data_IF_540171442019
#
_entry.id   IF_540171442019
#
_cell.length_a   1.000
_cell.length_b   1.000
_cell.length_c   1.000
_cell.angle_alpha   90.00
_cell.angle_beta   90.00
_cell.angle_gamma   90.00
#
_symmetry.space_group_name_H-M   'P 1'
#
loop_
_entity.id
_entity.type
_entity.pdbx_description
1 polymer ?
#
# COMPACT_ATOMS: atom_id res chain seq x y z
N UNK A 1 14.88 -10.02 15.33
CA UNK A 1 13.24 -9.60 14.96
C UNK A 1 12.63 -10.79 14.39
N UNK A 2 11.20 -11.26 15.60
CA UNK A 2 10.56 -12.17 15.52
C UNK A 2 10.28 -12.31 13.80
N UNK A 3 10.33 -13.76 13.95
CA UNK A 3 9.66 -13.96 12.07
C UNK A 3 8.37 -14.08 11.99
N UNK A 4 7.56 -14.21 13.23
CA UNK A 4 6.00 -14.39 12.99
C UNK A 4 5.67 -12.73 12.72
N UNK A 5 6.44 -11.86 13.34
CA UNK A 5 5.57 -10.82 13.49
C UNK A 5 6.32 -9.68 12.57
N UNK A 6 7.42 -10.63 11.31
CA UNK A 6 8.14 -9.86 10.28
C UNK A 6 7.57 -8.37 9.93
N UNK A 7 6.13 -9.08 9.22
CA UNK A 7 5.39 -8.41 7.96
C UNK A 7 4.69 -6.86 8.66
N UNK A 8 4.89 -7.09 9.85
CA UNK A 8 4.62 -5.69 10.55
C UNK A 8 6.00 -4.62 11.01
N UNK A 9 6.95 -5.42 11.61
CA UNK A 9 7.99 -5.07 12.51
C UNK A 9 8.65 -4.11 12.01
N UNK A 10 8.98 -5.27 10.24
CA UNK A 10 10.08 -4.44 9.18
C UNK A 10 9.61 -2.79 9.46
N UNK A 11 8.61 -2.03 9.27
CA UNK A 11 8.19 -1.08 9.04
C UNK A 11 7.88 -0.52 9.91
N UNK A 12 8.26 -0.38 11.03
CA UNK A 12 7.95 0.02 12.58
C UNK A 12 9.64 0.56 12.41
N UNK A 13 10.74 -0.17 12.30
CA UNK A 13 12.04 0.25 12.29
C UNK A 13 12.77 0.12 10.81
N UNK A 14 13.06 1.37 10.32
CA UNK A 14 13.99 1.51 9.21
C UNK A 14 14.98 1.98 9.35
N UNK A 15 16.30 1.13 8.30
CA UNK A 15 17.28 1.56 8.85
C UNK A 15 17.77 3.01 8.23
N UNK A 16 17.94 3.88 9.06
CA UNK A 16 18.30 5.01 8.00
C UNK A 16 18.94 5.30 6.90
N UNK A 17 19.83 4.40 6.11
CA UNK A 17 20.23 4.05 4.61
C UNK A 17 19.45 3.95 4.08
N UNK A 18 18.10 2.93 4.38
CA UNK A 18 16.80 2.67 3.71
C UNK A 18 16.39 3.87 3.73
N UNK A 19 15.35 4.57 4.82
CA UNK A 19 14.63 6.06 4.44
C UNK A 19 14.99 6.42 3.29
N UNK A 20 15.69 7.33 2.77
CA UNK A 20 16.16 8.08 1.77
C UNK A 20 15.68 7.60 0.55
N UNK A 21 16.03 6.13 0.39
CA UNK A 21 15.58 5.34 -0.64
C UNK A 21 14.11 5.02 -0.62
N UNK A 22 13.49 5.27 0.23
CA UNK A 22 11.98 4.49 0.35
C UNK A 22 11.13 5.88 0.04
N UNK A 23 11.83 7.32 1.00
CA UNK A 23 10.96 8.67 0.72
C UNK A 23 11.32 8.58 -0.82
N UNK A 24 11.92 8.49 -1.84
CA UNK A 24 12.23 8.66 -3.08
C UNK A 24 11.17 7.76 -3.81
N UNK A 25 10.89 6.49 -3.12
CA UNK A 25 9.87 5.42 -3.97
C UNK A 25 8.48 6.29 -3.51
N UNK A 26 8.32 6.58 -2.36
CA UNK A 26 7.04 7.31 -2.11
C UNK A 26 6.56 8.83 -2.54
N UNK A 27 7.36 9.30 -3.55
CA UNK A 27 7.10 10.89 -3.91
C UNK A 27 5.90 10.74 -4.67
N UNK A 28 5.00 11.85 -4.58
CA UNK A 28 4.08 11.50 -5.53
C UNK A 28 4.27 12.27 -6.76
N UNK A 29 3.24 11.30 -7.13
CA UNK A 29 3.43 11.57 -8.91
C UNK A 29 1.89 12.07 -9.42
N UNK A 30 1.40 12.49 -10.42
CA UNK A 30 0.93 13.08 -10.64
C UNK A 30 -0.29 11.75 -11.54
N UNK A 31 0.57 10.52 -11.61
CA UNK A 31 0.06 9.54 -12.40
C UNK A 31 -0.98 8.54 -11.43
N UNK A 32 -0.45 9.02 -9.92
CA UNK A 32 -1.23 8.34 -9.06
C UNK A 32 -2.85 9.13 -8.77
N UNK A 33 -3.42 9.71 -9.52
CA UNK A 33 -4.22 10.57 -9.15
C UNK A 33 -5.35 9.86 -10.38
N UNK A 34 -4.92 8.87 -11.10
CA UNK A 34 -5.69 7.84 -11.51
C UNK A 34 -6.21 7.10 -10.96
N UNK A 35 -5.17 6.39 -10.07
CA UNK A 35 -5.38 5.10 -9.14
C UNK A 35 -6.73 5.92 -7.87
N UNK A 36 -6.62 7.17 -7.58
CA UNK A 36 -7.80 7.56 -6.92
C UNK A 36 -9.44 8.49 -7.46
N UNK A 37 -9.00 7.88 -8.87
CA UNK A 37 -11.10 8.49 -9.55
C UNK A 37 -11.95 7.67 -8.79
N UNK A 38 -11.56 6.49 -8.12
CA UNK A 38 -12.56 5.82 -7.95
C UNK A 38 -13.42 5.98 -6.28
N UNK A 39 -12.32 6.99 -5.44
CA UNK A 39 -12.65 7.13 -4.35
C UNK A 39 -13.30 8.61 -4.33
N UNK A 40 -13.54 9.15 -5.36
CA UNK A 40 -14.18 10.38 -6.09
C UNK A 40 -14.10 11.68 -4.40
N UNK A 41 -13.00 11.95 -4.31
CA UNK A 41 -12.05 12.86 -3.76
C UNK A 41 -12.84 14.52 -4.19
N UNK A 42 -13.53 15.30 -3.50
CA UNK A 42 -13.98 16.41 -3.62
C UNK A 42 -13.11 17.28 -2.98
N UNK A 43 -13.54 18.86 -3.35
CA UNK A 43 -12.84 20.11 -2.60
C UNK A 43 -13.85 20.20 -1.19
N UNK A 44 -13.15 20.51 0.20
CA UNK A 44 -13.98 19.76 1.58
C UNK A 44 -13.90 19.20 2.14
N UNK A 45 -13.32 17.80 1.03
CA UNK A 45 -13.55 16.02 1.82
C UNK A 45 -12.13 16.44 3.20
N UNK A 46 -13.50 16.02 4.20
CA UNK A 46 -11.93 15.45 5.29
C UNK A 46 -11.31 13.75 4.70
N UNK A 47 -10.37 13.66 4.81
CA UNK A 47 -9.39 12.67 4.08
C UNK A 47 -8.58 11.70 5.53
N UNK A 48 -8.60 10.54 5.56
CA UNK A 48 -7.67 9.41 6.17
C UNK A 48 -6.69 9.19 4.80
N UNK A 49 -5.67 9.11 5.79
CA UNK A 49 -4.29 8.04 4.90
C UNK A 49 -3.94 7.37 5.73
N UNK A 50 -4.22 5.85 4.85
CA UNK A 50 -3.77 4.99 6.30
C UNK A 50 -2.53 4.23 6.21
N UNK A 51 -1.50 4.32 6.77
CA UNK A 51 -0.08 3.72 6.43
C UNK A 51 0.57 4.90 5.34
N UNK A 52 0.38 6.49 6.07
CA UNK A 52 1.20 7.42 5.47
C UNK A 52 2.43 8.13 4.96
N UNK A 53 3.35 6.90 5.78
CA UNK A 53 4.46 6.79 5.26
C UNK A 53 5.08 8.10 5.59
N UNK A 54 6.36 8.61 4.56
CA UNK A 54 6.46 9.87 4.73
C UNK A 54 6.05 11.28 4.35
N UNK A 55 4.67 11.25 4.15
CA UNK A 55 3.45 11.97 3.90
C UNK A 55 3.30 12.48 2.38
N UNK A 56 3.78 12.25 1.48
CA UNK A 56 4.42 12.62 -0.05
C UNK A 56 2.82 12.40 -1.00
N UNK A 57 1.89 11.25 -0.64
CA UNK A 57 1.00 10.77 -0.72
C UNK A 57 -0.30 11.52 0.13
N UNK A 58 -0.25 11.51 1.36
CA UNK A 58 -1.16 12.54 1.62
C UNK A 58 -1.39 14.00 1.36
N UNK A 59 -0.13 14.56 1.07
CA UNK A 59 0.09 15.88 1.09
C UNK A 59 -0.38 15.70 -1.19
N UNK A 60 -0.59 15.17 -1.73
CA UNK A 60 -1.20 14.91 -2.70
C UNK A 60 -2.64 14.93 -2.51
N UNK A 61 -2.85 14.36 -1.88
CA UNK A 61 -4.65 14.23 -1.46
C UNK A 61 -4.88 15.80 -0.97
N UNK A 62 -4.10 16.11 -0.42
CA UNK A 62 -4.66 17.67 0.27
C UNK A 62 -4.76 18.74 -0.34
N UNK A 63 -3.85 18.67 -2.03
CA UNK A 63 -4.31 19.46 -3.20
C UNK A 63 -5.72 18.75 -3.76
N UNK A 64 -5.83 17.44 -4.05
CA UNK A 64 -7.09 17.05 -4.55
C UNK A 64 -8.29 17.54 -3.82
N UNK A 65 -8.38 18.17 -2.37
CA UNK A 65 -9.43 18.05 -1.65
C UNK A 65 -9.15 20.10 -1.08
N UNK A 66 -8.27 20.97 -1.68
CA UNK A 66 -8.25 22.24 -1.75
C UNK A 66 -9.71 22.75 -2.37
N UNK A 67 -9.86 23.86 -1.40
CA UNK A 67 -9.37 24.63 -0.48
C UNK A 67 -9.67 24.54 1.15
N UNK A 68 -10.78 23.79 0.93
CA UNK A 68 -11.23 23.36 2.54
C UNK A 68 -10.78 22.11 2.65
N UNK A 69 -10.68 21.37 2.51
CA UNK A 69 -10.56 19.59 2.83
C UNK A 69 -9.00 19.67 3.48
N UNK A 70 -9.13 18.63 4.34
CA UNK A 70 -8.07 18.61 5.31
C UNK A 70 -7.60 17.11 5.00
N UNK A 71 -6.65 16.46 5.19
CA UNK A 71 -5.79 15.12 5.51
C UNK A 71 -5.11 14.79 6.43
N UNK A 72 -5.57 14.15 7.23
CA UNK A 72 -5.13 13.64 8.69
C UNK A 72 -4.04 12.26 7.70
N UNK A 73 -2.61 12.08 7.86
CA UNK A 73 -2.26 10.73 8.11
C UNK A 73 -2.01 10.11 9.46
N UNK A 74 -2.13 8.44 9.10
CA UNK A 74 -1.22 7.89 10.42
C UNK A 74 -0.50 6.69 9.69
N UNK A 75 0.52 6.40 10.25
CA UNK A 75 1.74 5.48 10.79
C UNK A 75 2.37 4.93 11.61
N UNK A 76 2.50 3.67 11.87
CA UNK A 76 3.61 3.22 12.49
C UNK A 76 5.15 3.83 12.94
N UNK A 77 5.26 3.88 11.97
CA UNK A 77 6.63 4.27 11.53
C UNK A 77 6.95 6.01 12.63
N UNK A 78 7.70 5.84 13.59
CA UNK A 78 7.59 7.61 14.51
C UNK A 78 8.48 8.00 13.52
N UNK A 79 9.67 7.42 12.70
CA UNK A 79 10.33 8.93 12.09
C UNK A 79 9.71 9.15 10.69
N UNK A 80 9.02 8.37 10.10
CA UNK A 80 7.76 8.73 8.95
C UNK A 80 6.91 9.93 9.51
N UNK A 81 6.27 10.05 10.30
CA UNK A 81 5.30 10.52 11.06
C UNK A 81 6.17 11.81 11.39
N UNK A 82 7.50 12.10 12.40
CA UNK A 82 8.08 13.11 12.12
C UNK A 82 8.73 14.02 11.02
N UNK A 83 9.19 13.43 10.02
CA UNK A 83 9.74 13.73 9.05
C UNK A 83 8.34 14.69 8.01
N UNK A 84 7.23 13.43 7.89
CA UNK A 84 6.34 14.07 7.39
C UNK A 84 5.58 15.74 7.96
N UNK A 85 5.72 15.95 9.31
CA UNK A 85 5.29 16.92 10.39
C UNK A 85 5.49 17.87 9.92
N UNK A 86 7.35 17.70 10.28
CA UNK A 86 8.41 18.77 9.82
C UNK A 86 7.90 19.22 8.58
N UNK A 87 8.02 18.20 7.21
CA UNK A 87 7.75 18.78 6.11
C UNK A 87 6.35 19.51 5.57
N UNK A 88 5.68 19.29 6.28
CA UNK A 88 4.64 19.85 5.85
C UNK A 88 3.78 20.65 7.17
N UNK A 89 4.65 20.82 8.23
CA UNK A 89 4.48 22.44 8.94
C UNK A 89 3.82 23.46 8.92
N UNK A 90 4.12 23.71 7.57
CA UNK A 90 3.71 25.28 6.88
C UNK A 90 2.09 25.14 6.31
N UNK A 91 1.81 23.70 6.30
CA UNK A 91 0.58 23.39 5.94
C UNK A 91 -0.27 22.91 6.65
N UNK A 92 -1.46 24.07 7.03
CA UNK A 92 -2.53 23.72 8.62
C UNK A 92 -3.57 22.71 7.68
N UNK A 93 -3.54 22.34 6.34
CA UNK A 93 -4.60 21.19 6.10
C UNK A 93 -4.00 19.81 6.14
N UNK A 94 -2.86 19.80 6.47
CA UNK A 94 -2.22 17.87 6.28
C UNK A 94 -1.46 18.13 7.84
N UNK A 95 -1.85 16.78 8.64
CA UNK A 95 -1.38 16.39 9.90
C UNK A 95 -1.35 14.71 9.64
N UNK A 96 0.17 14.56 10.71
CA UNK A 96 0.34 13.30 10.75
C UNK A 96 0.28 12.43 12.16
N UNK A 97 -0.25 11.56 12.29
CA UNK A 97 -0.34 11.02 13.90
C UNK A 97 0.30 9.37 13.76
N UNK A 98 1.25 9.22 15.08
CA UNK A 98 1.80 7.69 14.85
C UNK A 98 0.81 6.92 15.45
N UNK A 99 0.31 6.16 15.15
CA UNK A 99 -0.26 4.37 15.53
C UNK A 99 0.31 3.69 16.04
N UNK A 100 0.06 2.49 16.92
CA UNK A 100 0.73 1.61 17.55
C UNK A 100 0.29 -0.02 17.17
N UNK A 101 -1.27 0.21 16.85
CA UNK A 101 -1.73 -0.71 16.15
C UNK A 101 -3.25 -0.12 15.17
N UNK A 102 -4.10 -1.45 14.91
CA UNK A 102 -5.26 -0.70 14.72
C UNK A 102 -6.26 0.26 15.05
N UNK A 103 -6.07 0.86 16.50
CA UNK A 103 -6.78 1.97 17.05
C UNK A 103 -6.25 3.48 16.23
N UNK A 104 -7.46 3.70 15.78
CA UNK A 104 -6.84 5.31 15.16
C UNK A 104 -7.59 6.50 16.18
N UNK A 105 -6.83 7.26 16.05
CA UNK A 105 -6.91 8.56 17.35
C UNK A 105 -8.36 9.24 16.70
N UNK A 106 -9.16 8.86 16.58
CA UNK A 106 -10.00 9.89 15.60
C UNK A 106 -11.69 9.30 16.28
N UNK A 107 -12.36 10.39 16.25
CA UNK A 107 -13.82 10.49 17.05
C UNK A 107 -15.00 9.48 15.74
N UNK A 108 -15.99 8.67 15.96
CA UNK A 108 -16.32 8.07 15.21
C UNK A 108 -16.76 9.31 13.98
N UNK A 109 -17.43 8.60 13.16
CA UNK A 109 -17.74 9.72 11.88
C UNK A 109 -16.93 11.00 11.45
N UNK A 110 -15.43 10.70 11.53
CA UNK A 110 -15.25 12.32 11.00
C UNK A 110 -14.55 12.22 10.02
N UNK A 111 -14.33 11.12 8.90
CA UNK A 111 -14.20 11.30 7.73
C UNK A 111 -14.58 11.11 6.24
N UNK A 112 -14.72 11.98 5.56
CA UNK A 112 -15.61 11.61 4.14
C UNK A 112 -15.02 10.84 3.04
N UNK A 113 -13.62 10.30 3.15
CA UNK A 113 -13.06 9.55 2.61
C UNK A 113 -11.62 8.40 3.19
N UNK A 114 -11.59 7.37 3.54
CA UNK A 114 -10.33 6.79 3.89
C UNK A 114 -9.46 6.21 2.45
N UNK A 115 -8.63 6.53 2.84
CA UNK A 115 -7.44 5.90 1.77
C UNK A 115 -6.46 5.33 2.16
N UNK A 116 -6.15 3.91 1.59
CA UNK A 116 -5.20 2.90 2.36
C UNK A 116 -4.52 2.34 1.31
N UNK A 117 -2.98 2.58 1.43
CA UNK A 117 -2.58 2.06 -0.27
C UNK A 117 -1.36 1.14 -0.04
N UNK A 118 -1.37 0.32 -0.25
CA UNK A 118 -0.03 -0.72 -0.37
C UNK A 118 -0.09 -1.07 1.33
N UNK A 119 -0.61 -1.49 1.98
CA UNK A 119 -0.96 -1.33 4.00
C UNK A 119 -1.70 -2.91 4.40
N UNK A 120 -2.70 -3.02 4.02
CA UNK A 120 -3.21 -4.07 4.52
C UNK A 120 -2.79 -5.78 4.01
N UNK A 121 -1.84 -5.55 3.00
CA UNK A 121 -1.16 -6.79 3.24
C UNK A 121 0.06 -7.11 4.29
N UNK A 122 0.13 -5.95 5.56
CA UNK A 122 0.77 -6.34 6.38
C UNK A 122 0.20 -5.92 7.36
N UNK A 123 -0.62 -5.45 7.65
CA UNK A 123 -1.56 -5.45 8.77
C UNK A 123 -1.53 -6.42 9.95
N UNK A 124 -1.49 -6.62 11.16
CA UNK A 124 -1.53 -8.23 11.91
C UNK A 124 -3.17 -8.57 11.70
N UNK A 125 -4.07 -7.58 11.79
CA UNK A 125 -5.37 -8.04 12.07
C UNK A 125 -6.11 -6.59 11.01
N UNK A 126 -6.69 -7.63 9.46
CA UNK A 126 -7.22 -6.86 8.49
C UNK A 126 -8.92 -6.42 9.00
N UNK A 127 -9.51 -7.08 9.67
CA UNK A 127 -10.99 -6.88 10.08
C UNK A 127 -10.70 -6.11 11.07
N UNK A 128 -10.24 -6.15 12.13
CA UNK A 128 -9.82 -4.87 12.98
C UNK A 128 -9.64 -3.76 12.49
N UNK A 129 -8.74 -3.62 11.51
CA UNK A 129 -7.96 -2.22 10.86
C UNK A 129 -9.42 -1.73 10.31
N UNK A 130 -10.44 -2.59 9.14
CA UNK A 130 -11.49 -2.19 8.62
C UNK A 130 -12.45 -1.61 9.40
N UNK A 131 -12.74 -2.51 11.11
CA UNK A 131 -14.17 -2.32 11.62
C UNK A 131 -13.88 -0.77 12.40
N UNK A 132 -12.53 -0.58 12.68
CA UNK A 132 -12.10 0.86 12.80
C UNK A 132 -12.13 2.23 11.78
N UNK A 133 -11.87 1.72 10.63
CA UNK A 133 -11.74 2.45 9.43
C UNK A 133 -13.25 2.35 9.00
N UNK A 134 -14.17 1.55 9.31
CA UNK A 134 -15.91 1.99 9.31
C UNK A 134 -15.89 2.51 10.18
N UNK A 135 -15.34 2.74 11.48
CA UNK A 135 -15.63 3.43 12.67
C UNK A 135 -16.05 5.07 12.40
N UNK A 136 -14.67 5.57 11.71
CA UNK A 136 -13.92 6.64 11.69
C UNK A 136 -14.72 7.24 10.27
N UNK A 137 -15.20 6.29 9.34
CA UNK A 137 -16.30 6.85 7.86
C UNK A 137 -17.31 7.38 8.57
N UNK A 138 -17.70 9.07 8.26
CA UNK A 138 -19.35 9.32 8.14
C UNK A 138 -20.09 8.31 7.30
N UNK A 139 -21.22 8.54 7.86
CA UNK A 139 -22.60 7.66 6.96
C UNK A 139 -22.77 8.39 5.37
N UNK A 140 -22.61 7.50 4.27
CA UNK A 140 -22.70 7.74 3.24
C UNK A 140 -20.95 8.17 2.19
N UNK A 141 -19.79 8.04 3.84
CA UNK A 141 -18.33 7.87 3.67
C UNK A 141 -17.84 7.00 2.90
N UNK A 142 -16.34 6.74 2.03
CA UNK A 142 -16.06 5.81 1.47
C UNK A 142 -14.72 5.59 1.96
N UNK A 143 -14.06 4.08 1.85
CA UNK A 143 -13.10 3.70 1.98
C UNK A 143 -12.82 3.27 0.40
N UNK A 144 -11.41 3.53 0.11
CA UNK A 144 -10.46 3.18 -1.26
C UNK A 144 -9.56 2.94 -0.65
N UNK A 145 -9.23 1.51 -1.18
CA UNK A 145 -7.90 0.45 -0.87
C UNK A 145 -7.38 0.38 -2.31
N UNK A 146 -5.93 0.60 -2.11
CA UNK A 146 -5.24 0.24 -3.36
C UNK A 146 -4.33 -0.20 -2.83
N UNK A 147 -3.75 -1.62 -3.61
CA UNK A 147 -3.45 -2.78 -2.91
C UNK A 147 -2.63 -3.90 -4.22
N UNK A 148 -1.95 -4.48 -3.58
CA UNK A 148 -1.61 -5.70 -4.35
C UNK A 148 -2.13 -7.30 -4.57
N UNK A 149 -1.89 -7.72 -5.73
CA UNK A 149 -2.05 -9.43 -5.26
C UNK A 149 -0.88 -9.93 -6.07
N UNK A 150 0.00 -10.43 -4.78
CA UNK A 150 0.95 -11.35 -5.41
C UNK A 150 1.16 -12.12 -6.53
N UNK A 151 -0.29 -13.01 -5.97
CA UNK A 151 -0.67 -14.17 -7.33
C UNK A 151 -1.18 -13.43 -9.05
N UNK A 152 -1.32 -12.21 -9.07
CA UNK A 152 -1.18 -11.60 -10.23
C UNK A 152 0.08 -11.20 -10.98
N UNK A 153 0.99 -11.32 -10.44
CA UNK A 153 2.25 -11.07 -11.50
C UNK A 153 2.58 -11.58 -12.74
N UNK A 154 3.29 -10.94 -13.32
CA UNK A 154 3.62 -11.99 -14.78
C UNK A 154 5.11 -11.09 -14.81
N UNK A 155 6.24 -11.97 -14.96
CA UNK A 155 7.87 -11.65 -14.97
C UNK A 155 8.07 -12.52 -16.28
N UNK A 156 8.51 -11.59 -17.06
CA UNK A 156 8.92 -12.95 -18.64
C UNK A 156 10.88 -11.95 -18.11
N UNK A 157 11.48 -13.44 -18.78
CA UNK A 157 11.46 -14.43 -19.10
C UNK A 157 10.87 -15.60 -18.38
N UNK A 158 10.25 -15.77 -17.15
CA UNK A 158 9.85 -16.29 -16.71
C UNK A 158 8.60 -17.24 -16.91
N UNK A 159 8.72 -18.70 -16.88
CA UNK A 159 7.28 -19.67 -17.04
C UNK A 159 6.43 -19.64 -15.76
N UNK A 160 5.25 -19.16 -15.78
CA UNK A 160 4.31 -19.03 -14.40
C UNK A 160 4.47 -20.04 -13.31
N UNK A 161 4.98 -21.21 -13.22
CA UNK A 161 5.32 -22.12 -12.30
C UNK A 161 6.55 -21.54 -11.54
N UNK A 162 7.77 -20.86 -12.09
CA UNK A 162 8.56 -20.28 -11.65
C UNK A 162 8.01 -18.96 -11.00
N UNK A 163 7.58 -18.08 -11.79
CA UNK A 163 7.20 -17.19 -11.04
C UNK A 163 6.06 -16.52 -9.58
N UNK A 164 5.11 -18.14 -9.92
CA UNK A 164 4.74 -18.43 -8.52
C UNK A 164 5.40 -19.08 -7.54
N UNK A 165 6.38 -19.51 -7.84
CA UNK A 165 7.48 -20.19 -6.94
C UNK A 165 8.26 -19.52 -6.40
N UNK A 166 8.60 -18.03 -6.82
CA UNK A 166 9.51 -16.83 -6.42
C UNK A 166 8.68 -16.43 -5.60
N UNK A 167 7.24 -15.69 -5.88
CA UNK A 167 6.50 -14.86 -4.88
C UNK A 167 6.03 -15.60 -3.76
N UNK A 168 5.59 -16.83 -4.34
CA UNK A 168 5.06 -17.98 -2.86
C UNK A 168 6.52 -18.14 -1.65
N UNK A 169 7.62 -18.19 -2.48
CA UNK A 169 8.82 -17.95 -1.37
C UNK A 169 9.13 -16.59 -0.62
N UNK A 170 8.53 -15.44 -0.98
CA UNK A 170 8.49 -14.25 -0.61
C UNK A 170 7.44 -13.77 0.06
N UNK A 171 6.41 -14.68 -0.13
CA UNK A 171 5.27 -14.62 0.96
C UNK A 171 5.00 -14.64 2.88
N UNK A 172 6.13 -15.34 3.30
CA UNK A 172 6.19 -15.17 4.64
C UNK A 172 6.72 -13.46 4.96
N UNK A 173 6.70 -12.37 3.89
CA UNK A 173 6.92 -11.14 4.53
C UNK A 173 5.98 -10.31 4.17
N UNK A 174 4.93 -10.85 3.97
CA UNK A 174 3.35 -10.39 3.92
C UNK A 174 2.50 -11.26 5.26
N UNK A 175 1.25 -10.62 5.63
CA UNK A 175 0.26 -11.44 6.63
C UNK A 175 -0.34 -11.61 5.52
N UNK A 176 -1.50 -10.77 4.88
CA UNK A 176 -2.22 -11.29 3.33
C UNK A 176 -1.88 -10.90 2.16
N UNK A 177 -0.94 -11.46 1.59
CA UNK A 177 0.17 -11.74 0.14
C UNK A 177 -1.08 -11.66 -0.57
N UNK A 178 -2.56 -12.30 -0.55
CA UNK A 178 -3.23 -11.86 -1.49
C UNK A 178 -4.66 -11.07 -1.38
N UNK A 179 -3.95 -10.00 -0.45
CA UNK A 179 -5.08 -8.92 -0.23
C UNK A 179 -5.98 -8.13 -1.02
N UNK A 180 -5.12 -8.30 -1.78
CA UNK A 180 -6.40 -7.49 -3.50
C UNK A 180 -6.89 -8.53 -4.07
N UNK A 181 -7.74 -9.54 -3.57
CA UNK A 181 -8.54 -10.38 -4.07
C UNK A 181 -9.19 -10.43 -3.08
N UNK A 182 -9.17 -10.77 -1.59
CA UNK A 182 -10.09 -10.79 -1.06
C UNK A 182 -10.35 -9.52 -0.08
N UNK A 183 -10.05 -8.52 -0.85
CA UNK A 183 -10.27 -7.28 0.21
C UNK A 183 -11.86 -6.58 -0.15
N UNK A 184 -12.27 -7.21 -0.60
CA UNK A 184 -13.66 -6.77 -0.59
C UNK A 184 -14.70 -7.27 0.27
N UNK A 185 -14.68 -8.70 0.00
CA UNK A 185 -14.92 -9.70 1.02
C UNK A 185 -14.74 -8.80 2.24
N UNK A 186 -13.66 -8.44 2.91
CA UNK A 186 -13.04 -7.58 4.19
C UNK A 186 -14.02 -6.72 4.45
N UNK A 187 -13.84 -5.90 3.17
CA UNK A 187 -15.04 -4.82 3.37
C UNK A 187 -16.49 -5.28 3.62
N UNK A 188 -17.21 -6.26 2.83
CA UNK A 188 -18.32 -6.60 3.19
C UNK A 188 -18.77 -6.93 4.52
N UNK A 189 -17.83 -7.76 5.40
CA UNK A 189 -17.83 -8.51 6.85
C UNK A 189 -17.37 -7.09 7.65
N UNK A 190 -16.97 -6.20 7.29
CA UNK A 190 -16.51 -4.82 8.38
C UNK A 190 -18.44 -3.96 8.17
N UNK A 191 -19.28 -4.37 7.17
CA UNK A 191 -20.90 -3.60 7.56
C UNK A 191 -20.10 -2.35 5.93
N UNK A 192 -19.50 -2.45 5.23
CA UNK A 192 -19.10 -1.35 3.99
C UNK A 192 -20.19 -1.81 2.86
N UNK A 193 -20.49 -1.08 2.26
CA UNK A 193 -21.45 -1.33 1.06
C UNK A 193 -20.97 -1.50 -0.09
N UNK A 194 -21.60 -2.42 -0.96
CA UNK A 194 -21.15 -2.62 -2.95
C UNK A 194 -20.04 -2.18 -3.08
N UNK A 195 -19.06 -3.34 -2.78
CA UNK A 195 -17.66 -3.09 -2.96
C UNK A 195 -17.76 -3.25 -4.57
N UNK A 196 -16.65 -2.53 -4.96
CA UNK A 196 -16.28 -1.68 -6.32
C UNK A 196 -14.77 -2.33 -6.55
N UNK A 197 -14.37 -3.24 -7.30
CA UNK A 197 -13.82 -3.67 -7.72
C UNK A 197 -13.02 -3.38 -9.23
N UNK A 198 -11.39 -2.67 -9.35
CA UNK A 198 -10.91 -2.52 -10.57
C UNK A 198 -9.72 -2.98 -10.23
N UNK A 199 -8.88 -2.98 -11.84
CA UNK A 199 -7.42 -3.52 -11.76
C UNK A 199 -6.96 -2.06 -12.75
N UNK A 200 -6.07 -1.38 -12.05
CA UNK A 200 -5.10 -0.87 -12.68
C UNK A 200 -3.56 -1.61 -13.38
N UNK A 201 -3.28 -1.81 -14.34
CA UNK A 201 -2.55 -2.58 -14.24
C UNK A 201 -1.08 -1.72 -14.21
N UNK A 202 0.10 -2.00 -13.83
CA UNK A 202 1.59 -1.61 -14.19
C UNK A 202 2.10 -2.73 -14.91
N UNK A 203 2.33 -1.99 -16.37
CA UNK A 203 3.36 -2.67 -17.14
C UNK A 203 4.40 -2.04 -17.37
N UNK A 204 5.84 -2.61 -17.09
CA UNK A 204 7.23 -1.97 -17.24
C UNK A 204 7.79 -2.82 -17.61
N UNK A 205 8.45 -2.69 -18.96
CA UNK A 205 9.57 -2.89 -20.08
C UNK A 205 10.95 -2.14 -20.17
N UNK A 206 11.16 -1.42 -18.87
CA UNK A 206 12.31 -0.11 -19.06
C UNK A 206 13.40 -0.79 -17.63
N UNK A 207 12.52 -1.56 -17.13
CA UNK A 207 13.60 -2.29 -15.87
C UNK A 207 13.46 -1.83 -14.08
N UNK A 208 11.88 -0.97 -14.74
CA UNK A 208 11.38 -0.34 -13.00
C UNK A 208 11.37 -1.04 -12.15
N UNK A 209 10.57 -2.48 -12.27
CA UNK A 209 10.02 -3.69 -12.23
C UNK A 209 11.23 -4.27 -10.97
N UNK A 210 12.12 -4.20 -11.98
CA UNK A 210 13.44 -4.89 -11.23
C UNK A 210 13.65 -4.67 -9.60
N UNK A 211 13.36 -3.50 -8.99
CA UNK A 211 14.06 -3.21 -7.53
C UNK A 211 12.61 -3.92 -6.59
N UNK A 212 11.51 -4.36 -7.24
CA UNK A 212 10.45 -5.41 -6.66
C UNK A 212 10.87 -6.61 -6.54
N UNK A 213 11.54 -7.18 -7.78
CA UNK A 213 11.77 -8.53 -7.97
C UNK A 213 13.20 -8.55 -6.53
N UNK A 214 14.02 -7.81 -6.77
CA UNK A 214 15.20 -7.67 -5.64
C UNK A 214 14.84 -7.40 -4.40
N UNK A 215 13.62 -6.29 -4.17
CA UNK A 215 12.93 -6.68 -2.81
C UNK A 215 12.63 -8.14 -2.38
N UNK A 216 11.58 -8.58 -3.32
CA UNK A 216 11.64 -9.87 -2.75
C UNK A 216 12.48 -11.08 -2.62
N UNK A 217 13.43 -10.53 -3.87
CA UNK A 217 14.36 -11.20 -3.46
C UNK A 217 15.50 -11.22 -2.32
N UNK A 218 15.51 -10.24 -1.63
CA UNK A 218 16.10 -9.46 -0.17
C UNK A 218 14.69 -10.44 1.00
N UNK A 219 13.34 -11.17 0.53
CA UNK A 219 12.59 -11.45 1.55
C UNK A 219 12.84 -12.97 1.41
N UNK A 220 13.27 -13.57 0.78
CA UNK A 220 13.40 -14.63 0.10
C UNK A 220 14.75 -15.14 1.12
N UNK A 221 15.48 -14.64 1.23
CA UNK A 221 16.83 -14.60 2.16
C UNK A 221 16.94 -14.41 3.39
N UNK A 222 15.92 -13.53 3.62
CA UNK A 222 15.75 -13.21 5.15
C UNK A 222 15.08 -14.46 5.73
N UNK A 223 14.13 -15.45 4.71
CA UNK A 223 13.58 -16.34 5.70
C UNK A 223 13.57 -17.91 4.73
N UNK A 224 15.27 -17.94 4.18
CA UNK A 224 15.87 -18.84 3.83
C UNK A 224 14.82 -19.99 3.06
N UNK A 225 13.73 -18.99 2.23
CA UNK A 225 12.79 -19.97 1.32
C UNK A 225 12.93 -20.66 0.23
N UNK A 226 14.34 -20.48 -0.50
CA UNK A 226 14.93 -20.72 -1.96
C UNK A 226 15.88 -20.58 -1.99
N UNK A 227 17.20 -21.38 -2.77
CA UNK A 227 18.54 -21.49 -2.71
C UNK A 227 18.74 -20.48 -3.18
N UNK A 228 20.20 -19.84 -2.20
CA UNK A 228 20.55 -18.56 -3.23
C UNK A 228 20.92 -18.62 -4.75
N UNK A 229 21.37 -20.06 -5.21
CA UNK A 229 22.21 -20.04 -6.43
C UNK A 229 20.96 -19.74 -7.37
N UNK A 230 19.72 -20.82 -7.04
CA UNK A 230 18.19 -19.99 -8.02
C UNK A 230 18.01 -18.84 -7.26
N UNK A 231 18.18 -17.84 -6.83
CA UNK A 231 16.99 -16.58 -6.46
C UNK A 231 18.61 -16.22 -7.84
N UNK A 232 19.44 -15.91 -6.90
CA UNK A 232 20.82 -15.39 -7.81
C UNK A 232 20.90 -15.64 -9.71
N UNK A 233 20.31 -16.72 -10.10
CA UNK A 233 19.83 -17.33 -11.33
C UNK A 233 18.76 -16.79 -11.96
N UNK A 234 17.79 -16.68 -11.33
CA UNK A 234 16.26 -15.99 -11.75
C UNK A 234 16.71 -14.42 -11.86
N UNK A 235 17.33 -13.53 -11.05
CA UNK A 235 17.22 -11.95 -10.85
C UNK A 235 18.59 -12.13 -12.31
N UNK A 236 19.53 -13.07 -12.55
CA UNK A 236 20.48 -12.91 -13.91
C UNK A 236 19.60 -13.22 -15.08
N UNK A 237 18.43 -14.13 -15.35
CA UNK A 237 17.53 -13.99 -16.10
C UNK A 237 17.11 -13.01 -16.68
N UNK A 238 16.43 -12.20 -15.68
CA UNK A 238 15.76 -10.69 -15.76
C UNK A 238 16.33 -9.80 -16.42
N UNK A 239 17.27 -9.92 -15.71
CA UNK A 239 18.51 -8.53 -15.80
C UNK A 239 18.93 -8.88 -17.83
N UNK A 240 19.24 -9.95 -18.15
CA UNK A 240 19.93 -10.36 -19.39
C UNK A 240 18.16 -9.81 -20.37
N UNK A 241 17.18 -10.34 -20.15
CA UNK A 241 16.09 -10.24 -20.77
C UNK A 241 16.02 -8.90 -20.58
N UNK A 242 16.37 -7.57 -19.76
CA UNK A 242 16.21 -6.32 -20.08
C UNK A 242 17.20 -5.82 -20.95
N UNK A 243 18.27 -6.33 -20.71
CA UNK A 243 19.59 -5.46 -22.03
C UNK A 243 19.32 -6.11 -23.41
N UNK A 244 18.40 -7.41 -23.63
CA UNK A 244 18.10 -7.90 -24.82
C UNK A 244 16.89 -7.45 -25.23
N UNK A 245 15.98 -6.63 -24.35
CA UNK A 245 14.64 -5.91 -24.50
C UNK A 245 13.68 -6.84 -24.65
N UNK A 246 13.37 -7.84 -24.35
CA UNK A 246 12.79 -8.54 -23.65
C UNK A 246 12.22 -8.42 -22.05
N UNK A 247 12.45 -7.89 -21.43
CA UNK A 247 12.15 -7.82 -20.15
C UNK A 247 10.05 -7.38 -20.26
N UNK A 248 9.71 -8.05 -19.24
CA UNK A 248 8.19 -7.67 -18.84
C UNK A 248 8.24 -8.00 -17.57
N UNK A 249 7.35 -6.74 -17.13
CA UNK A 249 7.09 -6.75 -15.77
C UNK A 249 5.71 -6.55 -15.68
N UNK A 250 4.62 -7.40 -14.91
CA UNK A 250 3.10 -6.87 -14.65
C UNK A 250 3.16 -6.99 -12.93
N UNK A 251 2.29 -5.95 -12.28
CA UNK A 251 1.50 -6.10 -11.38
C UNK A 251 0.52 -5.48 -11.37
N UNK A 252 -0.65 -5.40 -11.67
CA UNK A 252 -1.43 -5.07 -11.31
C UNK A 252 -2.36 -4.84 -10.03
N UNK A 253 -2.45 -2.92 -9.51
CA UNK A 253 -3.18 -2.77 -8.33
C UNK A 253 -4.43 -3.14 -8.47
N UNK A 254 -4.95 -3.22 -7.14
CA UNK A 254 -6.06 -3.81 -7.04
C UNK A 254 -6.87 -2.33 -6.28
N UNK A 255 -7.89 -1.67 -6.90
CA UNK A 255 -8.62 -0.82 -6.99
C UNK A 255 -9.99 -0.90 -6.22
N UNK A 256 -9.99 -0.94 -4.86
CA UNK A 256 -11.28 -1.65 -4.14
C UNK A 256 -12.12 -0.32 -3.08
N UNK A 257 -13.33 0.02 -3.94
CA UNK A 257 -13.97 1.05 -3.09
C UNK A 257 -15.45 0.69 -2.35
N UNK A 258 -15.30 0.87 -1.45
CA UNK A 258 -16.51 0.58 -1.17
C UNK A 258 -17.28 1.60 0.18
N UNK A 259 -18.66 1.99 0.12
CA UNK A 259 -19.03 2.83 1.18
C UNK A 259 -19.96 2.40 2.75
N UNK A 260 -19.93 3.76 3.63
CA UNK A 260 -20.60 2.97 4.59
C UNK A 260 -21.98 3.51 4.56
N UNK A 261 -22.88 2.71 4.68
CA UNK A 261 -24.10 3.26 4.76
C UNK A 261 -24.61 4.52 5.22
N UNK A 262 -25.56 4.87 4.61
CA UNK A 262 -26.02 6.56 5.01
C UNK A 262 -27.27 5.86 6.45
N UNK A 263 -26.89 6.82 7.25
CA UNK A 263 -28.66 6.80 8.50
C UNK A 263 -29.46 7.32 7.80
N UNK A 264 -30.40 6.06 7.82
CA UNK A 264 -31.98 6.66 7.47
C UNK A 264 -32.33 7.55 8.34
#
# INVERSE_FOLDING_TARGET
MDIESFYTDHWKEIEPERISRYEQMFLWQDAQKALLEPAELLSGHDVLDIGSGPGFFAGGLADMVAPQGKVDGVDINAQFVAGANDRFADNPRVNFHQVNDHNLPFADASFDRVICKNVLEYVPDVAATLAEIHRVLRPGGRLHVIDSDWGFVVVEPWASPTVYRFFEAAAPAFNEPYIGRHVAGYMMDAGLEAPKVRLSPFVDQSGRGLHVLRNMAGYIRTFNTMDETEVEGLLRQVEAALEEGRFLFCLPQFLVTAAKRNNE
#
